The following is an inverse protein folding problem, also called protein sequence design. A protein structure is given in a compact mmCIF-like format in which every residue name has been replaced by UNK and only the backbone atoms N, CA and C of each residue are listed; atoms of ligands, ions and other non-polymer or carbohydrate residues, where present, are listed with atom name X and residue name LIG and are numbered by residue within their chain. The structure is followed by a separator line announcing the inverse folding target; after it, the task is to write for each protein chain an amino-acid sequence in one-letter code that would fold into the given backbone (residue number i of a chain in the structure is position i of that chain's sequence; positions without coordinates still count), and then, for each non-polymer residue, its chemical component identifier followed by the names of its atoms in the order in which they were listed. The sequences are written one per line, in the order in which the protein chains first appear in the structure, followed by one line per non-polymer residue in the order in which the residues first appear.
data_IF_166236665876
#
_entry.id   IF_166236665876
#
_cell.length_a   1.000
_cell.length_b   1.000
_cell.length_c   1.000
_cell.angle_alpha   90.00
_cell.angle_beta   90.00
_cell.angle_gamma   90.00
#
_symmetry.space_group_name_H-M   'P 1'
#
loop_
_entity.id
_entity.type
_entity.pdbx_description
1 polymer ?
#
# COMPACT_ATOMS: atom_id res chain seq x y z
N UNK A 1 23.28 57.09 -13.66
CA UNK A 1 22.22 56.79 -14.77
C UNK A 1 21.67 55.61 -13.35
N UNK A 2 20.67 55.44 -12.90
CA UNK A 2 20.11 54.56 -11.95
C UNK A 2 19.30 54.16 -12.58
N UNK A 3 19.26 52.95 -12.80
CA UNK A 3 18.05 52.02 -13.15
C UNK A 3 17.41 51.07 -12.28
N UNK A 4 16.52 51.47 -11.34
CA UNK A 4 15.71 50.91 -10.98
C UNK A 4 14.99 49.71 -11.77
N UNK A 5 14.48 48.37 -11.45
CA UNK A 5 13.57 47.92 -11.02
C UNK A 5 13.87 46.55 -10.19
N UNK A 6 12.78 47.17 -9.17
CA UNK A 6 12.65 46.31 -7.97
C UNK A 6 10.98 45.90 -8.87
N UNK A 7 10.89 44.46 -8.06
CA UNK A 7 9.59 44.28 -8.31
C UNK A 7 10.02 42.26 -9.03
N UNK A 8 10.36 41.41 -8.24
CA UNK A 8 9.12 40.41 -7.86
C UNK A 8 9.38 39.61 -6.64
N UNK A 9 9.12 40.54 -5.71
CA UNK A 9 8.76 39.20 -4.56
C UNK A 9 7.10 38.67 -4.46
N UNK A 10 7.21 37.28 -3.61
CA UNK A 10 6.18 36.85 -3.59
C UNK A 10 5.80 35.61 -4.09
N UNK A 11 6.88 34.64 -3.87
CA UNK A 11 6.43 33.04 -3.77
C UNK A 11 6.95 32.60 -2.81
N UNK A 12 6.41 32.50 -1.79
CA UNK A 12 5.74 31.97 -0.80
C UNK A 12 5.70 30.44 -1.34
N UNK A 13 6.85 29.66 -1.06
CA UNK A 13 6.80 28.30 -1.46
C UNK A 13 5.42 27.80 -0.17
N UNK A 14 4.59 27.58 -0.72
CA UNK A 14 3.57 26.64 0.59
C UNK A 14 4.61 25.75 0.76
N UNK A 15 4.00 25.73 2.32
CA UNK A 15 4.49 24.50 3.09
C UNK A 15 4.45 23.25 2.27
N UNK A 16 4.79 22.53 1.59
CA UNK A 16 4.67 21.47 1.55
C UNK A 16 5.14 20.59 2.79
N UNK A 17 3.99 20.70 3.81
CA UNK A 17 3.87 20.30 4.97
C UNK A 17 4.40 18.92 4.55
N UNK A 18 5.91 18.59 5.84
CA UNK A 18 6.67 17.56 5.41
C UNK A 18 5.72 16.06 5.53
N UNK A 19 5.63 15.83 4.58
CA UNK A 19 4.07 14.50 4.50
C UNK A 19 5.85 13.39 5.07
N UNK A 20 5.84 12.81 6.27
CA UNK A 20 6.90 11.74 6.74
C UNK A 20 7.02 10.69 5.75
N UNK A 21 8.23 10.90 5.39
CA UNK A 21 8.39 9.62 3.90
C UNK A 21 8.04 8.46 4.47
N UNK A 22 7.63 8.20 6.29
CA UNK A 22 7.40 6.63 6.63
C UNK A 22 6.37 7.35 7.10
N UNK A 23 5.31 5.89 7.40
CA UNK A 23 4.31 5.89 8.35
C UNK A 23 3.69 4.81 8.79
N UNK A 24 3.87 4.61 10.15
CA UNK A 24 3.11 3.49 10.89
C UNK A 24 1.73 3.19 10.56
N UNK A 25 1.09 2.23 11.21
CA UNK A 25 -0.72 2.24 11.61
C UNK A 25 -0.89 2.65 12.79
N UNK A 26 -1.71 3.65 12.84
CA UNK A 26 -2.17 3.87 13.82
C UNK A 26 -3.18 2.84 15.41
N UNK A 27 -3.07 3.32 16.32
CA UNK A 27 -3.80 1.83 17.23
C UNK A 27 -5.10 1.86 16.60
N UNK A 28 -6.22 2.39 16.21
CA UNK A 28 -7.55 2.28 15.17
C UNK A 28 -7.20 1.32 14.23
N UNK A 29 -6.76 1.24 13.71
CA UNK A 29 -6.27 1.04 12.49
C UNK A 29 -5.96 -0.21 12.69
N UNK A 30 -4.81 -0.50 13.36
CA UNK A 30 -4.58 -1.65 13.95
C UNK A 30 -5.48 -2.70 14.61
N UNK A 31 -6.71 -2.26 15.23
CA UNK A 31 -7.48 -2.64 16.09
C UNK A 31 -9.10 -3.21 15.22
N UNK A 32 -9.09 -2.00 14.27
CA UNK A 32 -10.09 -3.01 12.91
C UNK A 32 -9.71 -3.78 11.86
N UNK A 33 -8.36 -3.62 11.60
CA UNK A 33 -7.23 -4.55 10.76
C UNK A 33 -7.23 -5.92 11.50
N UNK A 34 -6.96 -5.91 12.98
CA UNK A 34 -7.02 -7.37 13.50
C UNK A 34 -8.08 -8.12 13.32
N UNK A 35 -9.68 -7.34 13.81
CA UNK A 35 -10.25 -7.92 13.92
C UNK A 35 -11.41 -8.87 12.32
N UNK A 36 -10.58 -8.24 11.14
CA UNK A 36 -11.27 -8.11 10.08
C UNK A 36 -10.13 -9.59 9.81
N UNK A 37 -8.62 -9.19 9.76
CA UNK A 37 -7.42 -10.70 9.43
C UNK A 37 -8.59 -11.82 10.05
N UNK A 38 -8.74 -11.69 11.58
CA UNK A 38 -9.31 -12.58 12.51
C UNK A 38 -10.22 -13.44 11.86
N UNK A 39 -11.11 -12.57 11.38
CA UNK A 39 -12.47 -13.07 10.55
C UNK A 39 -12.40 -14.21 9.24
N UNK A 40 -10.80 -13.61 8.96
CA UNK A 40 -11.07 -14.51 7.60
C UNK A 40 -9.72 -15.32 8.04
N UNK A 41 -9.01 -15.79 9.10
CA UNK A 41 -8.38 -16.77 9.51
C UNK A 41 -7.03 -16.14 8.95
N UNK A 42 -6.30 -15.50 8.95
CA UNK A 42 -5.01 -14.36 8.56
C UNK A 42 -4.45 -14.17 10.21
N UNK A 43 -3.34 -14.45 9.52
CA UNK A 43 -2.21 -13.69 10.74
C UNK A 43 -2.70 -12.20 11.14
N UNK A 44 -2.29 -11.65 11.94
CA UNK A 44 -2.43 -10.68 12.77
C UNK A 44 -1.19 -10.07 13.61
N UNK A 45 -0.98 -11.08 14.23
CA UNK A 45 0.26 -10.06 14.80
C UNK A 45 1.51 -9.37 14.50
N UNK A 46 1.55 -9.10 12.67
CA UNK A 46 2.50 -8.43 12.06
C UNK A 46 2.30 -7.05 12.34
N UNK A 47 0.85 -7.00 12.37
CA UNK A 47 0.06 -5.00 12.11
C UNK A 47 0.70 -4.23 13.28
N UNK A 48 1.26 -4.34 14.40
CA UNK A 48 1.83 -3.15 14.90
C UNK A 48 3.83 -3.32 14.21
N UNK A 49 3.93 -4.07 12.82
CA UNK A 49 5.04 -3.73 12.39
C UNK A 49 5.13 -3.16 11.07
N UNK A 50 3.80 -2.77 10.51
CA UNK A 50 3.53 -2.47 9.23
C UNK A 50 3.69 -1.46 8.67
N UNK A 51 4.70 -1.12 8.02
CA UNK A 51 5.12 0.27 7.81
C UNK A 51 4.77 0.90 6.10
N UNK A 52 4.12 2.01 6.39
CA UNK A 52 3.95 2.35 4.63
C UNK A 52 5.40 3.24 4.79
N UNK A 53 6.06 3.62 3.08
CA UNK A 53 7.58 4.24 2.76
C UNK A 53 6.64 4.93 1.31
N UNK A 54 7.10 6.22 1.63
CA UNK A 54 6.41 6.99 0.50
C UNK A 54 7.81 6.83 -1.15
N UNK A 55 7.61 6.09 -1.77
CA UNK A 55 8.77 5.63 -2.61
C UNK A 55 9.33 4.53 -2.17
N UNK A 56 10.45 3.98 -3.21
CA UNK A 56 12.00 2.45 -2.39
C UNK A 56 12.65 3.34 -2.24
N UNK A 57 13.02 2.79 -1.34
CA UNK A 57 14.67 3.57 -0.03
C UNK A 57 15.89 2.47 0.19
N UNK A 58 15.29 1.57 -0.99
CA UNK A 58 16.90 1.05 -2.24
C UNK A 58 17.07 -0.25 -0.76
N UNK A 59 16.01 -0.57 0.44
CA UNK A 59 16.37 -1.78 1.04
C UNK A 59 14.83 -3.18 0.25
N UNK A 60 14.66 -2.68 -0.78
CA UNK A 60 13.49 -3.88 -2.04
C UNK A 60 14.10 -4.55 -2.24
N UNK A 61 14.22 -5.85 -2.30
CA UNK A 61 14.43 -6.88 -3.66
C UNK A 61 13.84 -6.87 -4.64
N UNK A 62 14.51 -7.14 -5.64
CA UNK A 62 14.53 -7.27 -7.30
C UNK A 62 12.95 -7.23 -7.46
N UNK A 63 12.22 -8.02 -7.09
CA UNK A 63 10.60 -8.49 -7.36
C UNK A 63 10.14 -7.34 -7.18
N UNK A 64 9.96 -7.00 -6.01
CA UNK A 64 9.44 -5.17 -5.44
C UNK A 64 9.89 -4.14 -6.26
N UNK A 65 11.04 -4.15 -6.74
CA UNK A 65 11.81 -3.08 -7.48
C UNK A 65 10.93 -3.19 -9.02
N UNK A 66 10.47 -4.50 -9.69
CA UNK A 66 10.00 -4.48 -10.79
C UNK A 66 9.10 -4.29 -10.88
N UNK A 67 7.87 -5.14 -9.96
CA UNK A 67 6.85 -4.78 -9.55
C UNK A 67 6.12 -3.53 -9.36
N UNK A 68 6.84 -2.23 -8.40
CA UNK A 68 6.98 -1.10 -8.77
C UNK A 68 7.04 -0.09 -9.79
N UNK A 69 7.89 -0.78 -11.08
CA UNK A 69 8.44 -0.07 -11.97
C UNK A 69 7.21 -0.45 -13.26
N UNK A 70 7.02 -1.75 -13.25
CA UNK A 70 5.90 -2.44 -14.41
C UNK A 70 4.42 -2.28 -14.11
N UNK A 71 4.15 -2.53 -13.09
CA UNK A 71 2.72 -2.63 -12.40
C UNK A 71 1.62 -1.67 -13.17
N UNK A 72 1.94 -0.38 -12.84
CA UNK A 72 1.06 0.84 -12.75
C UNK A 72 0.24 1.15 -11.24
N UNK A 73 0.65 -0.03 -10.65
CA UNK A 73 -0.25 0.21 -8.61
C UNK A 73 0.17 1.41 -8.15
N UNK A 74 -0.72 1.35 -7.59
CA UNK A 74 -0.39 2.68 -6.50
C UNK A 74 0.24 1.82 -5.09
N UNK A 75 0.89 0.99 -4.85
CA UNK A 75 1.58 0.48 -3.78
C UNK A 75 2.46 -1.08 -3.87
N UNK A 76 3.02 -1.45 -3.34
CA UNK A 76 3.85 -2.88 -3.56
C UNK A 76 4.17 -3.23 -2.38
N UNK A 77 3.88 -4.55 -1.64
CA UNK A 77 4.55 -4.73 -0.31
C UNK A 77 5.36 -5.92 -0.94
N UNK A 78 6.25 -5.52 0.53
CA UNK A 78 7.27 -6.62 0.77
C UNK A 78 7.37 -6.82 2.37
N UNK A 79 6.87 -8.00 2.62
CA UNK A 79 7.21 -8.35 4.23
C UNK A 79 6.13 -7.52 4.80
N UNK A 80 6.39 -6.55 5.79
CA UNK A 80 5.75 -5.66 6.75
C UNK A 80 5.80 -4.58 6.15
N UNK A 81 6.68 -4.01 4.94
CA UNK A 81 6.63 -2.79 4.19
C UNK A 81 5.80 -2.64 3.40
N UNK A 82 4.57 -1.64 2.86
CA UNK A 82 4.52 -1.37 2.11
C UNK A 82 4.83 0.11 1.52
N UNK A 83 5.74 -0.23 0.28
CA UNK A 83 6.18 0.91 -0.80
C UNK A 83 4.58 1.38 -1.54
N UNK A 84 4.58 2.91 -1.26
CA UNK A 84 3.47 3.80 -1.75
C UNK A 84 3.87 4.78 -2.88
N UNK A 85 3.42 5.19 -3.80
CA UNK A 85 3.51 6.03 -5.13
C UNK A 85 3.49 7.46 -3.83
N UNK A 86 4.34 8.04 -4.26
CA UNK A 86 4.03 9.45 -3.51
C UNK A 86 3.17 10.35 -3.19
N UNK A 87 2.66 10.37 -4.62
CA UNK A 87 1.36 11.36 -4.65
C UNK A 87 0.12 10.34 -4.55
N UNK A 88 0.22 9.49 -3.76
CA UNK A 88 -1.29 8.93 -3.20
C UNK A 88 -0.33 8.17 -1.53
N UNK A 89 0.31 8.63 -1.05
CA UNK A 89 0.67 8.59 0.26
C UNK A 89 0.20 9.20 1.23
N UNK A 90 -0.71 10.12 1.12
CA UNK A 90 -1.76 10.75 1.96
C UNK A 90 -2.65 9.88 1.79
N UNK A 91 -3.39 9.69 1.10
CA UNK A 91 -4.53 8.78 0.78
C UNK A 91 -4.83 7.48 1.46
N UNK A 92 -3.64 7.03 1.68
CA UNK A 92 -3.19 5.54 1.61
C UNK A 92 -2.75 5.17 3.35
N UNK A 93 -2.33 6.17 4.00
CA UNK A 93 -1.56 5.94 5.38
C UNK A 93 -3.32 6.65 5.78
N UNK A 94 -3.74 7.14 5.49
CA UNK A 94 -5.33 7.39 6.35
C UNK A 94 -6.36 6.54 5.47
N UNK A 95 -6.36 5.52 4.70
CA UNK A 95 -7.15 4.27 4.07
C UNK A 95 -8.64 5.06 3.62
N UNK A 96 -8.23 6.09 2.92
CA UNK A 96 -8.97 6.71 2.01
C UNK A 96 -8.99 5.89 0.52
N UNK A 97 -7.60 5.56 0.11
CA UNK A 97 -7.40 4.58 -1.18
C UNK A 97 -7.86 3.42 -0.73
N UNK A 98 -8.58 2.76 -1.74
CA UNK A 98 -8.87 1.36 -0.29
C UNK A 98 -7.16 0.40 -1.33
N UNK A 99 -6.67 0.72 -1.72
CA UNK A 99 -5.34 -0.17 -2.11
C UNK A 99 -4.78 -0.07 -0.62
N UNK A 100 -4.87 0.26 0.46
CA UNK A 100 -4.11 0.27 1.76
C UNK A 100 -4.81 -0.75 2.45
N UNK A 101 -6.15 -0.94 1.79
CA UNK A 101 -6.28 -2.62 2.64
C UNK A 101 -5.99 -3.92 1.64
N UNK A 102 -5.78 -3.75 0.77
CA UNK A 102 -5.30 -4.38 -0.07
C UNK A 102 -4.17 -5.07 0.15
N UNK A 103 -2.84 -3.77 0.03
CA UNK A 103 -1.57 -4.37 0.00
C UNK A 103 -1.56 -4.40 1.97
N UNK A 104 -2.40 -3.96 2.87
CA UNK A 104 -2.15 -4.73 4.57
C UNK A 104 -2.60 -6.26 4.35
N UNK A 105 -3.21 -6.85 3.40
CA UNK A 105 -3.58 -8.02 3.46
C UNK A 105 -2.77 -9.20 2.45
N UNK A 106 -2.42 -7.94 1.63
CA UNK A 106 -0.74 -8.52 0.79
C UNK A 106 0.21 -8.86 2.58
N UNK A 107 0.59 -8.00 3.37
CA UNK A 107 1.46 -8.27 4.25
C UNK A 107 1.08 -9.67 4.91
N UNK A 108 -0.67 -9.79 5.33
CA UNK A 108 -0.70 -10.77 6.04
C UNK A 108 -0.35 -12.25 4.98
N UNK A 109 -0.66 -12.12 3.77
CA UNK A 109 -0.14 -13.55 3.44
C UNK A 109 1.56 -13.55 3.27
N UNK A 110 1.93 -12.42 3.02
CA UNK A 110 3.72 -12.86 2.98
C UNK A 110 3.90 -13.38 4.57
N UNK A 111 2.98 -12.83 5.45
CA UNK A 111 3.09 -13.66 6.86
C UNK A 111 3.07 -14.75 6.96
N UNK A 112 1.93 -15.03 6.40
CA UNK A 112 1.54 -16.76 5.79
C UNK A 112 2.12 -17.33 5.47
N UNK A 113 3.13 -16.77 4.26
CA UNK A 113 3.21 -17.85 2.98
C UNK A 113 5.11 -17.29 3.00
N UNK A 114 5.63 -16.62 3.87
CA UNK A 114 6.98 -16.16 3.51
C UNK A 114 7.64 -15.72 1.97
N UNK A 115 8.64 -16.13 2.23
CA UNK A 115 8.95 -15.81 0.97
C UNK A 115 8.64 -16.50 -0.41
N UNK A 116 8.39 -17.54 -0.29
CA UNK A 116 7.43 -18.57 -1.26
C UNK A 116 6.08 -17.51 -2.01
N UNK A 117 5.63 -16.67 -1.04
CA UNK A 117 4.48 -15.46 -1.48
C UNK A 117 5.05 -14.90 -3.58
N UNK A 118 6.04 -14.99 -3.24
CA UNK A 118 6.14 -14.56 -5.01
C UNK A 118 5.98 -15.36 -5.64
N UNK A 119 6.63 -16.17 -5.31
CA UNK A 119 6.52 -17.33 -6.43
C UNK A 119 4.93 -18.50 -6.76
N UNK A 120 4.00 -17.99 -5.25
CA UNK A 120 2.95 -18.30 -5.56
C UNK A 120 2.20 -17.45 -6.11
N UNK A 121 2.70 -16.10 -5.96
CA UNK A 121 1.41 -14.99 -6.60
C UNK A 121 2.03 -14.90 -7.93
N UNK A 122 3.23 -14.88 -8.19
CA UNK A 122 3.51 -15.25 -9.77
C UNK A 122 2.83 -16.24 -10.24
N UNK A 123 2.66 -17.48 -9.96
CA UNK A 123 2.14 -18.61 -10.24
C UNK A 123 0.64 -18.37 -10.38
N UNK A 124 0.16 -17.51 -9.74
CA UNK A 124 -1.26 -17.09 -9.77
C UNK A 124 -1.91 -16.69 -10.97
N UNK A 125 -1.00 -15.79 -10.70
CA UNK A 125 -1.07 -14.66 -12.08
C UNK A 125 -0.74 -15.22 -13.34
N UNK A 126 -0.16 -16.48 -13.58
CA UNK A 126 0.17 -17.20 -14.75
C UNK A 126 -1.28 -17.96 -15.24
N UNK A 127 -1.28 -18.88 -14.53
CA UNK A 127 -2.77 -19.24 -14.11
C UNK A 127 -4.10 -18.45 -14.47
N UNK A 128 -4.21 -17.17 -14.12
CA UNK A 128 -5.11 -15.95 -14.21
C UNK A 128 -4.95 -15.95 -15.61
N UNK A 129 -3.88 -15.55 -16.41
CA UNK A 129 -4.07 -15.14 -17.44
C UNK A 129 -4.15 -16.32 -18.28
N UNK A 130 -3.97 -17.60 -18.08
CA UNK A 130 -4.67 -19.02 -19.18
C UNK A 130 -5.74 -18.81 -19.51
N UNK A 131 -6.31 -18.74 -18.28
CA UNK A 131 -7.90 -19.19 -18.04
C UNK A 131 -8.77 -17.79 -18.62
N UNK A 132 -8.54 -16.85 -19.26
CA UNK A 132 -8.96 -15.80 -20.19
C UNK A 132 -9.49 -14.43 -18.67
N UNK A 133 -9.19 -14.71 -18.01
CA UNK A 133 -9.55 -13.78 -16.46
C UNK A 133 -8.61 -12.49 -16.52
N UNK A 134 -7.14 -12.80 -17.31
CA UNK A 134 -6.76 -11.61 -17.28
C UNK A 134 -5.56 -12.04 -16.02
N UNK A 135 -4.08 -11.75 -16.16
CA UNK A 135 -3.36 -11.87 -15.04
C UNK A 135 -2.88 -11.25 -13.77
N UNK A 136 -3.94 -10.49 -13.73
CA UNK A 136 -4.19 -9.69 -12.18
C UNK A 136 -5.96 -10.00 -11.33
N UNK A 137 -7.08 -10.28 -12.42
CA UNK A 137 -7.90 -10.73 -11.85
C UNK A 137 -8.12 -12.43 -11.84
N UNK A 138 -6.97 -12.84 -12.01
CA UNK A 138 -7.04 -15.05 -12.15
C UNK A 138 -6.16 -15.06 -11.11
N UNK A 139 -5.61 -14.10 -10.67
CA UNK A 139 -5.03 -14.69 -9.30
C UNK A 139 -5.64 -14.67 -7.99
N UNK A 140 -5.56 -16.13 -7.65
CA UNK A 140 -6.88 -15.58 -6.43
C UNK A 140 -6.16 -15.39 -4.91
N UNK A 141 -4.82 -14.87 -5.11
CA UNK A 141 -4.28 -14.28 -3.70
C UNK A 141 -4.52 -12.14 -4.31
N UNK A 142 -4.77 -12.24 -5.50
CA UNK A 142 -5.24 -10.63 -5.24
C UNK A 142 -7.16 -10.29 -5.48
N UNK A 143 -7.80 -11.52 -6.29
CA UNK A 143 -9.00 -11.94 -5.85
C UNK A 143 -9.26 -11.76 -4.49
N UNK A 144 -8.76 -12.43 -3.45
CA UNK A 144 -8.78 -12.11 -2.41
C UNK A 144 -8.37 -10.98 -1.51
N UNK A 145 -7.43 -10.26 -2.07
CA UNK A 145 -7.10 -8.96 -1.37
C UNK A 145 -8.13 -7.64 -1.71
N UNK A 146 -8.96 -7.54 -3.06
CA UNK A 146 -9.44 -6.98 -3.83
C UNK A 146 -10.62 -6.84 -2.88
N UNK A 147 -11.43 -8.59 -3.02
CA UNK A 147 -12.35 -8.58 -1.71
C UNK A 147 -12.82 -8.26 -0.43
N UNK A 148 -11.54 -8.43 0.16
CA UNK A 148 -11.37 -7.64 1.79
C UNK A 148 -11.34 -6.23 1.67
N UNK A 149 -11.03 -5.90 0.34
CA UNK A 149 -10.35 -4.25 0.21
C UNK A 149 -12.26 -3.80 0.11
N UNK A 150 -12.59 -4.39 -0.81
CA UNK A 150 -14.17 -3.86 -0.75
C UNK A 150 -14.92 -3.75 0.39
N UNK A 151 -14.71 -4.86 0.98
CA UNK A 151 -15.38 -5.66 2.05
C UNK A 151 -15.39 -4.39 3.55
N UNK A 152 -14.11 -4.07 2.99
CA UNK A 152 -13.57 -2.40 4.24
C UNK A 152 -13.40 -1.35 4.04
N UNK A 153 -13.92 -1.05 2.62
CA UNK A 153 -14.28 0.27 2.27
C UNK A 153 -16.01 0.87 3.01
N UNK A 154 -16.09 -0.56 2.77
CA UNK A 154 -17.54 -0.63 2.79
C UNK A 154 -18.14 -0.43 4.71
N UNK A 155 -17.42 -1.01 5.17
CA UNK A 155 -17.41 -1.24 6.86
C UNK A 155 -16.85 -0.33 7.84
N UNK A 156 -16.87 0.91 7.17
CA UNK A 156 -16.56 2.56 7.57
C UNK A 156 -16.12 2.56 8.68
N UNK A 157 -14.75 2.37 8.48
CA UNK A 157 -13.66 2.19 10.00
C UNK A 157 -13.79 3.54 10.47
N UNK A 158 -15.20 3.75 11.67
CA UNK A 158 -14.74 4.57 12.40
C UNK A 158 -13.36 4.61 13.75
N UNK A 159 -12.43 5.62 13.47
CA UNK A 159 -11.26 6.15 14.38
C UNK A 159 -12.62 7.04 14.84
N UNK A 160 -13.23 7.58 15.46
CA UNK A 160 -13.94 8.34 16.21
C UNK A 160 -12.87 9.22 17.04
N UNK A 161 -12.67 10.60 16.57
CA UNK A 161 -11.71 11.65 17.81
C UNK A 161 -12.81 11.69 18.59
#
# INVERSE_FOLDING_TARGET
MADELDLIAGGEGEDTDDVPADAALDPCQINFLRNQLQAKGMPNDFLGQVTFKSGLDGAENIYTAVAWLQSGTAAVTQGNTIYVKPELFNDFVTFQNKAAYEEVFHAAQFRQYGDDFYSLYGISSVYGGFFGAGMYDGNQFEINAKSFANQMQGSNMSCGG
#
